data_IF_205517568066
#
_entry.id   IF_205517568066
#
_cell.length_a   1.000
_cell.length_b   1.000
_cell.length_c   1.000
_cell.angle_alpha   90.00
_cell.angle_beta   90.00
_cell.angle_gamma   90.00
#
_symmetry.space_group_name_H-M   'P 1'
#
loop_
_entity.id
_entity.type
_entity.pdbx_description
1 polymer ?
#
# COMPACT_ATOMS: atom_id res chain seq x y z
N UNK A 1 17.23 -15.59 17.66
CA UNK A 1 17.73 -13.94 17.49
C UNK A 1 16.70 -13.45 16.96
N UNK A 2 15.64 -12.37 17.81
CA UNK A 2 14.45 -11.73 17.63
C UNK A 2 14.20 -10.79 16.86
N UNK A 3 13.82 -11.22 15.38
CA UNK A 3 14.16 -9.97 14.28
C UNK A 3 12.82 -8.98 14.60
N UNK A 4 13.56 -8.25 14.86
CA UNK A 4 12.59 -6.96 15.79
C UNK A 4 12.08 -6.07 14.41
N UNK A 5 10.71 -6.62 13.55
CA UNK A 5 10.47 -5.81 12.39
C UNK A 5 10.47 -4.28 12.33
N UNK A 6 11.26 -3.76 11.19
CA UNK A 6 11.07 -2.44 11.54
C UNK A 6 10.16 -1.39 11.32
N UNK A 7 8.76 -2.50 11.27
CA UNK A 7 7.62 -1.52 11.40
C UNK A 7 7.77 -0.91 12.71
N UNK A 8 7.56 0.84 11.98
CA UNK A 8 6.69 1.51 13.70
C UNK A 8 5.26 1.25 13.36
N UNK A 9 4.76 1.07 14.19
CA UNK A 9 2.97 1.15 14.48
C UNK A 9 2.84 2.46 13.92
N UNK A 10 1.23 2.24 12.96
CA UNK A 10 1.44 3.50 12.60
C UNK A 10 0.34 4.03 13.83
N UNK A 11 0.90 5.67 14.27
CA UNK A 11 0.11 6.61 14.68
C UNK A 11 -1.18 6.95 14.19
N UNK A 12 -2.33 6.83 15.23
CA UNK A 12 -4.02 7.31 15.18
C UNK A 12 -3.82 8.74 15.09
N UNK A 13 -4.07 9.24 13.82
CA UNK A 13 -4.23 10.65 13.70
C UNK A 13 -5.56 11.42 13.13
N UNK A 14 -6.31 11.68 15.11
CA UNK A 14 -7.48 11.78 14.53
C UNK A 14 -7.92 13.26 14.01
N UNK A 15 -7.88 13.59 13.23
CA UNK A 15 -8.02 14.74 12.81
C UNK A 15 -9.37 14.62 11.08
N UNK A 16 -10.12 15.75 10.90
CA UNK A 16 -10.76 15.60 9.75
C UNK A 16 -10.23 15.58 8.56
N UNK A 17 -9.05 15.65 8.12
CA UNK A 17 -8.12 15.75 7.56
C UNK A 17 -7.62 14.50 6.89
N UNK A 18 -7.95 14.29 5.36
CA UNK A 18 -7.20 13.28 4.42
C UNK A 18 -5.52 13.04 4.13
N UNK A 19 -4.59 12.41 4.86
CA UNK A 19 -3.67 12.52 4.85
C UNK A 19 -3.19 11.50 3.55
N UNK A 20 -2.03 12.47 2.57
CA UNK A 20 -1.17 11.39 1.71
C UNK A 20 -0.15 10.91 2.27
N UNK A 21 -0.36 9.20 2.02
CA UNK A 21 0.82 8.63 2.77
C UNK A 21 1.43 8.22 1.74
N UNK A 22 1.19 8.05 0.28
CA UNK A 22 2.04 7.85 -1.19
C UNK A 22 1.37 9.09 -1.92
N UNK A 23 2.08 10.38 -2.33
CA UNK A 23 1.54 10.78 -3.35
C UNK A 23 1.07 10.08 -4.67
N UNK A 24 0.94 10.47 -5.39
CA UNK A 24 0.51 10.08 -7.34
C UNK A 24 1.92 9.63 -7.38
N UNK A 25 2.62 8.17 -7.99
CA UNK A 25 3.77 7.85 -8.31
C UNK A 25 3.45 6.97 -9.16
N UNK A 26 3.94 7.78 -10.60
CA UNK A 26 4.14 7.03 -11.80
C UNK A 26 4.71 5.94 -11.55
N UNK A 27 4.29 4.85 -12.37
CA UNK A 27 5.07 3.66 -12.41
C UNK A 27 5.56 3.00 -13.89
N UNK A 28 6.49 3.45 -14.75
CA UNK A 28 6.58 3.52 -15.79
C UNK A 28 6.11 4.49 -17.05
N UNK A 29 5.69 4.29 -18.04
CA UNK A 29 5.03 5.30 -18.91
C UNK A 29 3.37 5.46 -18.87
N UNK A 30 2.67 4.23 -18.27
CA UNK A 30 1.21 4.10 -18.63
C UNK A 30 0.65 3.88 -16.93
N UNK A 31 1.16 4.14 -15.83
CA UNK A 31 0.68 3.26 -14.77
C UNK A 31 0.95 4.71 -13.74
N UNK A 32 0.03 4.71 -12.47
CA UNK A 32 0.44 5.41 -11.56
C UNK A 32 -0.61 4.72 -10.28
N UNK A 33 0.29 5.07 -9.09
CA UNK A 33 -0.50 4.80 -7.77
C UNK A 33 -0.19 6.12 -6.84
N UNK A 34 -1.27 5.80 -5.89
CA UNK A 34 -1.01 6.76 -4.71
C UNK A 34 -1.87 5.83 -3.64
N UNK A 35 -1.44 6.65 -2.43
CA UNK A 35 -2.34 6.08 -1.29
C UNK A 35 -2.58 6.68 -0.26
N UNK A 36 -3.53 7.02 0.66
CA UNK A 36 -4.25 8.01 1.25
C UNK A 36 -4.83 7.30 2.76
N UNK A 37 -4.67 8.37 3.79
CA UNK A 37 -5.51 7.56 4.96
C UNK A 37 -6.78 8.74 4.92
N UNK A 38 -7.57 8.18 5.39
CA UNK A 38 -8.88 9.41 5.48
C UNK A 38 -9.70 8.42 6.62
N UNK A 39 -9.57 9.34 7.79
CA UNK A 39 -10.08 8.88 9.19
C UNK A 39 -9.39 7.53 9.37
N UNK A 40 -9.95 6.29 9.28
CA UNK A 40 -9.61 5.17 10.06
C UNK A 40 -9.06 4.42 8.70
N UNK A 41 -9.03 4.45 7.77
CA UNK A 41 -9.71 3.77 6.31
C UNK A 41 -7.97 4.18 5.38
N UNK A 42 -7.11 3.14 5.01
CA UNK A 42 -6.14 3.29 4.19
C UNK A 42 -6.83 3.43 2.37
N UNK A 43 -7.06 3.85 2.02
CA UNK A 43 -7.46 3.99 0.53
C UNK A 43 -5.90 3.56 -0.35
N UNK A 44 -6.09 3.14 -1.41
CA UNK A 44 -4.74 2.77 -2.29
C UNK A 44 -5.59 2.90 -3.73
N UNK A 45 -5.21 3.09 -4.40
CA UNK A 45 -5.25 3.50 -5.70
C UNK A 45 -4.47 3.06 -6.60
N UNK A 46 -4.45 2.41 -8.29
CA UNK A 46 -3.83 2.58 -9.11
C UNK A 46 -4.72 2.78 -10.18
N UNK A 47 -4.12 3.52 -11.12
CA UNK A 47 -4.71 3.89 -12.50
C UNK A 47 -3.77 4.00 -13.72
N UNK A 48 -4.31 3.67 -14.59
CA UNK A 48 -3.64 3.59 -16.06
C UNK A 48 -4.25 5.24 -16.81
N UNK A 49 -4.02 5.03 -18.44
CA UNK A 49 -4.37 5.85 -18.90
C UNK A 49 -6.08 5.43 -19.38
N UNK A 50 -6.39 4.09 -19.33
CA UNK A 50 -7.42 3.35 -19.62
C UNK A 50 -8.57 3.20 -18.19
N UNK A 51 -8.05 2.69 -17.37
CA UNK A 51 -8.51 2.31 -16.43
C UNK A 51 -8.49 2.83 -15.21
N UNK A 52 -8.86 3.19 -13.77
CA UNK A 52 -8.59 3.38 -12.54
C UNK A 52 -9.46 1.89 -11.83
N UNK A 53 -8.78 1.80 -10.65
CA UNK A 53 -9.06 1.00 -9.62
C UNK A 53 -8.35 1.39 -8.15
N UNK A 54 -9.61 1.56 -7.26
CA UNK A 54 -9.43 1.61 -6.04
C UNK A 54 -9.93 0.99 -4.63
N UNK A 55 -9.30 0.71 -3.81
CA UNK A 55 -9.71 -0.07 -2.57
C UNK A 55 -9.62 0.66 -1.08
N UNK A 56 -10.25 0.65 -0.41
CA UNK A 56 -10.00 0.82 0.89
C UNK A 56 -10.54 -0.02 1.84
N UNK A 57 -9.11 0.43 3.21
CA UNK A 57 -9.06 -0.66 3.54
C UNK A 57 -8.74 -0.45 5.23
N UNK A 58 -9.78 -1.08 6.04
CA UNK A 58 -9.43 -0.57 7.48
C UNK A 58 -7.91 -1.32 7.66
N UNK A 59 -7.49 -0.46 8.89
CA UNK A 59 -5.88 -0.72 9.75
C UNK A 59 -6.07 -2.35 9.68
N UNK A 60 -6.68 -3.17 9.94
CA UNK A 60 -6.39 -4.70 10.33
C UNK A 60 -6.20 -5.32 8.99
N UNK A 61 -7.21 -4.72 7.89
CA UNK A 61 -7.07 -5.43 6.62
C UNK A 61 -5.82 -5.43 5.73
N UNK A 62 -5.10 -3.70 6.41
CA UNK A 62 -4.26 -3.63 4.87
C UNK A 62 -3.01 -3.76 6.03
N UNK A 63 -3.01 -4.87 6.86
CA UNK A 63 -1.98 -5.13 7.09
C UNK A 63 -1.61 -6.85 6.80
N UNK A 64 -3.34 -7.31 6.85
CA UNK A 64 -2.81 -8.30 5.86
C UNK A 64 -2.42 -8.46 4.49
N UNK A 65 -3.36 -7.55 3.63
CA UNK A 65 -3.03 -7.09 2.75
C UNK A 65 -1.86 -6.74 2.39
N UNK A 66 -0.87 -5.91 2.88
CA UNK A 66 0.91 -5.72 2.61
C UNK A 66 1.28 -7.38 3.45
N UNK A 67 0.95 -8.06 4.26
CA UNK A 67 1.44 -9.48 4.10
C UNK A 67 1.75 -10.42 3.07
N UNK A 68 0.08 -10.17 2.03
CA UNK A 68 -0.01 -10.80 0.91
C UNK A 68 0.70 -10.56 0.30
N UNK A 69 0.73 -9.37 -0.14
CA UNK A 69 1.85 -8.51 -1.42
C UNK A 69 3.21 -8.96 -1.14
N UNK A 70 3.56 -8.69 0.34
CA UNK A 70 4.82 -9.06 0.20
C UNK A 70 5.03 -10.40 0.16
N UNK A 71 4.77 -11.36 0.52
CA UNK A 71 4.52 -12.84 0.05
C UNK A 71 4.37 -13.60 -1.27
N UNK A 72 3.77 -12.75 -2.00
CA UNK A 72 3.50 -12.64 -3.64
C UNK A 72 5.16 -12.53 -4.06
N UNK A 73 5.41 -10.57 -3.57
CA UNK A 73 6.95 -10.50 -3.76
C UNK A 73 8.21 -11.26 -3.93
N UNK A 74 7.88 -11.85 -3.15
CA UNK A 74 9.37 -12.92 -2.15
C UNK A 74 9.13 -14.07 -3.84
N UNK A 75 7.64 -15.13 -4.06
CA UNK A 75 7.74 -16.27 -4.39
C UNK A 75 8.01 -15.48 -5.86
N UNK A 76 7.27 -14.22 -6.56
CA UNK A 76 7.74 -13.95 -7.74
C UNK A 76 9.37 -13.86 -8.23
N UNK A 77 9.91 -12.98 -7.33
CA UNK A 77 11.64 -12.68 -7.37
C UNK A 77 12.00 -14.06 -7.14
N UNK A 78 11.58 -15.68 -6.46
CA UNK A 78 12.21 -16.70 -6.57
C UNK A 78 11.95 -17.67 -7.72
N UNK A 79 10.48 -17.09 -8.76
CA UNK A 79 10.58 -17.55 -10.35
C UNK A 79 11.17 -16.99 -10.83
N UNK A 80 11.57 -15.54 -10.88
CA UNK A 80 12.40 -14.78 -11.92
C UNK A 80 13.98 -14.72 -11.21
N UNK A 81 14.20 -15.37 -10.38
CA UNK A 81 15.99 -15.82 -10.24
C UNK A 81 16.34 -16.63 -11.51
N UNK A 82 16.59 -16.13 -12.21
CA UNK A 82 17.75 -16.80 -13.24
C UNK A 82 19.09 -16.95 -12.60
#
# INVERSE_FOLDING_TARGET
>A
MKNKSKFKPFVKVFGNDRQTLLSETKIGESLAMGCELEKDEIGLYIASLDVSASCGFKFEEWEYFVLGVNEANKNLKEIFKK
#
